data_IF_040558337680
#
_entry.id   IF_040558337680
#
_cell.length_a   1.000
_cell.length_b   1.000
_cell.length_c   1.000
_cell.angle_alpha   90.00
_cell.angle_beta   90.00
_cell.angle_gamma   90.00
#
_symmetry.space_group_name_H-M   'P 1'
#
loop_
_entity.id
_entity.type
_entity.pdbx_description
1 polymer ?
#
# COMPACT_ATOMS: atom_id res chain seq x y z
N UNK A 1 -0.24 -12.21 12.77
CA UNK A 1 -0.60 -11.17 13.30
C UNK A 1 -1.51 -10.44 12.01
N UNK A 2 -3.12 -10.26 12.14
CA UNK A 2 -3.67 -9.89 11.13
C UNK A 2 -4.31 -8.34 11.09
N UNK A 3 -4.51 -7.93 10.37
CA UNK A 3 -5.36 -6.37 10.15
C UNK A 3 -6.15 -6.19 10.88
N UNK A 4 -6.86 -5.01 11.47
CA UNK A 4 -7.69 -4.78 12.30
C UNK A 4 -8.99 -4.95 11.68
N UNK A 5 -9.90 -5.68 11.50
CA UNK A 5 -11.12 -6.33 11.24
C UNK A 5 -12.10 -5.04 10.87
N UNK A 6 -12.10 -3.97 11.71
CA UNK A 6 -12.94 -3.08 12.19
C UNK A 6 -12.71 -1.74 11.18
N UNK A 7 -11.38 -1.73 10.50
CA UNK A 7 -11.08 -1.33 9.44
C UNK A 7 -12.00 -1.32 8.13
N UNK A 8 -12.01 0.04 7.82
CA UNK A 8 -12.16 -0.66 5.78
C UNK A 8 -11.12 -1.23 5.25
N UNK A 9 -11.66 -2.35 4.59
CA UNK A 9 -10.37 -2.96 3.86
C UNK A 9 -10.55 -1.80 2.35
N UNK A 10 -9.55 -1.92 1.68
CA UNK A 10 -9.34 -1.47 -0.13
C UNK A 10 -7.92 -2.41 -0.65
N UNK A 11 -8.67 -2.74 -1.55
CA UNK A 11 -7.84 -3.74 -2.40
C UNK A 11 -7.69 -2.53 -3.35
N UNK A 12 -6.08 -2.47 -4.12
CA UNK A 12 -5.53 -1.30 -5.16
C UNK A 12 -4.89 -2.21 -5.91
N UNK A 13 -5.00 -1.83 -6.87
CA UNK A 13 -3.57 -2.40 -7.41
C UNK A 13 -2.52 -1.20 -8.15
N UNK A 14 -1.27 -1.32 -8.08
CA UNK A 14 -0.34 -0.31 -8.37
C UNK A 14 1.30 -0.37 -8.08
N UNK A 15 1.85 0.53 -7.82
CA UNK A 15 3.54 0.67 -7.52
C UNK A 15 3.55 1.82 -6.62
N UNK A 16 4.62 1.23 -5.35
CA UNK A 16 4.84 2.19 -4.87
C UNK A 16 5.92 3.22 -5.41
N UNK A 17 5.69 4.83 -4.88
CA UNK A 17 6.27 6.21 -5.28
C UNK A 17 7.98 6.15 -4.76
N UNK A 18 7.90 5.96 -3.63
CA UNK A 18 8.99 5.84 -2.19
C UNK A 18 8.52 4.25 -1.33
N UNK A 19 10.12 4.25 -0.90
CA UNK A 19 9.93 2.84 0.22
C UNK A 19 8.34 3.56 1.33
N UNK A 20 8.18 2.50 1.43
CA UNK A 20 6.96 2.64 2.66
C UNK A 20 7.74 1.79 3.89
N UNK A 21 7.23 3.54 5.20
CA UNK A 21 7.49 3.25 6.22
C UNK A 21 6.68 3.27 7.02
N UNK A 22 6.26 2.97 8.35
CA UNK A 22 5.69 3.37 9.62
C UNK A 22 5.77 4.75 9.72
N UNK A 23 4.99 5.36 10.29
CA UNK A 23 4.84 6.89 10.73
C UNK A 23 4.57 7.77 9.43
N UNK A 24 4.57 7.23 8.28
CA UNK A 24 4.96 8.63 7.10
C UNK A 24 3.63 7.65 6.43
N UNK A 25 3.25 8.77 5.35
CA UNK A 25 2.31 8.27 4.51
C UNK A 25 2.75 7.72 3.19
N UNK A 26 2.08 6.69 2.83
CA UNK A 26 2.25 5.92 1.44
C UNK A 26 1.84 6.51 0.17
N UNK A 27 2.59 6.98 -0.70
CA UNK A 27 2.17 7.35 -2.47
C UNK A 27 2.37 5.87 -3.14
N UNK A 28 1.57 5.79 -3.66
CA UNK A 28 0.94 4.76 -4.60
C UNK A 28 0.68 5.60 -5.94
N UNK A 29 1.53 4.94 -6.59
CA UNK A 29 0.64 5.07 -8.54
C UNK A 29 -0.30 4.07 -8.63
N UNK A 30 -1.06 4.44 -9.32
CA UNK A 30 -2.20 3.49 -9.33
C UNK A 30 -3.09 4.00 -11.08
N UNK A 31 -3.76 3.53 -11.69
CA UNK A 31 -4.37 3.83 -13.34
C UNK A 31 -5.65 4.76 -12.59
N UNK A 32 -5.26 6.19 -13.30
CA UNK A 32 -5.89 7.79 -12.73
C UNK A 32 -4.34 8.01 -12.08
N UNK A 33 -3.85 7.88 -11.53
CA UNK A 33 -3.11 8.67 -10.73
C UNK A 33 -2.23 8.66 -9.66
N UNK A 34 -1.87 9.40 -8.57
CA UNK A 34 -1.23 9.21 -7.36
C UNK A 34 -2.09 9.06 -5.81
N UNK A 35 -1.96 8.05 -5.26
CA UNK A 35 -2.88 8.13 -3.79
C UNK A 35 -1.74 8.52 -3.21
N UNK A 36 -2.27 9.39 -2.63
CA UNK A 36 -1.57 9.52 -1.02
C UNK A 36 -2.24 8.68 0.42
N UNK A 37 -1.82 8.42 1.25
CA UNK A 37 -2.01 8.02 2.37
C UNK A 37 -1.79 8.23 3.54
N UNK A 38 -3.38 8.67 4.22
CA UNK A 38 -2.96 9.01 5.69
C UNK A 38 -1.66 8.18 6.35
N UNK A 39 -0.81 8.07 7.32
CA UNK A 39 0.22 7.79 7.64
C UNK A 39 -0.28 6.15 8.15
N UNK A 40 0.84 5.67 7.39
CA UNK A 40 0.67 3.97 7.86
C UNK A 40 1.41 3.67 9.44
N UNK A 41 0.58 3.22 9.84
CA UNK A 41 0.48 2.62 11.37
C UNK A 41 0.99 1.20 11.89
N UNK A 42 1.22 0.08 10.49
CA UNK A 42 1.71 -0.85 10.72
C UNK A 42 1.75 -1.61 9.69
N UNK A 43 2.95 -2.18 9.30
CA UNK A 43 3.41 -2.97 7.90
C UNK A 43 2.72 -4.48 8.18
N UNK A 44 2.12 -5.40 7.90
CA UNK A 44 1.52 -6.50 7.97
C UNK A 44 1.98 -7.90 7.34
N UNK A 45 2.28 -7.14 5.85
CA UNK A 45 3.05 -8.00 5.00
C UNK A 45 3.65 -7.81 3.73
N UNK A 46 4.94 -8.22 3.22
CA UNK A 46 5.85 -7.44 2.04
C UNK A 46 6.16 -9.09 1.17
N UNK A 47 5.53 -8.70 -0.08
CA UNK A 47 6.10 -10.02 -0.94
C UNK A 47 6.28 -9.22 -2.11
N UNK A 48 6.69 -9.72 -3.17
CA UNK A 48 6.91 -9.49 -4.30
C UNK A 48 6.04 -8.69 -5.67
N UNK A 49 4.46 -9.42 -5.02
CA UNK A 49 3.04 -9.10 -5.83
C UNK A 49 2.91 -8.65 -4.93
N UNK A 50 2.46 -8.51 -3.37
CA UNK A 50 1.68 -7.85 -2.85
C UNK A 50 2.04 -7.35 -1.45
N UNK A 51 1.71 -5.86 -1.23
CA UNK A 51 2.12 -5.46 0.53
C UNK A 51 0.94 -5.12 0.99
N UNK A 52 0.43 -5.60 1.88
CA UNK A 52 -0.69 -5.50 3.52
C UNK A 52 -0.16 -4.73 4.30
N UNK A 53 -0.57 -3.46 4.54
CA UNK A 53 -0.49 -2.33 5.69
C UNK A 53 -1.87 -1.83 6.11
N UNK A 54 -1.70 -1.25 7.42
CA UNK A 54 -2.27 -0.19 7.95
C UNK A 54 -2.24 1.32 7.96
N UNK A 55 -3.55 2.23 7.57
CA UNK A 55 -3.41 3.18 8.37
C UNK A 55 -4.62 3.55 9.31
N UNK A 56 -4.39 4.75 9.78
CA UNK A 56 -5.75 4.96 11.04
C UNK A 56 -7.24 4.83 10.88
N UNK A 57 -7.66 4.36 9.58
CA UNK A 57 -9.19 4.04 8.97
C UNK A 57 -9.01 2.86 8.32
N UNK A 58 -8.12 2.70 7.18
CA UNK A 58 -7.84 1.79 6.05
C UNK A 58 -7.11 0.91 6.42
N UNK A 59 -7.49 -0.78 5.89
CA UNK A 59 -6.50 -1.87 5.77
C UNK A 59 -6.09 -1.65 4.17
N UNK A 60 -5.21 -1.59 3.79
CA UNK A 60 -4.50 -1.42 2.31
C UNK A 60 -4.03 -3.02 2.06
N UNK A 61 -4.77 -3.35 0.90
CA UNK A 61 -4.07 -4.60 0.53
C UNK A 61 -3.52 -3.60 -1.34
N UNK A 62 -2.58 -3.82 -0.94
CA UNK A 62 -1.30 -3.21 -2.85
C UNK A 62 -1.47 -4.44 -3.40
N UNK A 63 -1.63 -4.84 -4.83
CA UNK A 63 -1.34 -6.11 -5.83
C UNK A 63 0.04 -4.98 -6.48
N UNK A 64 1.12 -5.32 -6.11
CA UNK A 64 2.16 -4.68 -7.22
C UNK A 64 2.34 -5.20 -8.76
N UNK A 65 2.45 -4.13 -9.39
CA UNK A 65 2.84 -4.26 -10.74
C UNK A 65 4.15 -4.35 -11.10
N UNK A 66 4.92 -5.02 -11.89
CA UNK A 66 6.23 -5.59 -12.16
C UNK A 66 5.87 -3.79 -13.00
N UNK A 67 7.67 -3.39 -12.64
CA UNK A 67 7.83 -2.33 -13.75
C UNK A 67 8.76 -2.84 -14.90
N UNK A 68 7.90 -3.20 -15.67
CA UNK A 68 8.55 -3.17 -16.85
C UNK A 68 9.72 -1.82 -17.52
N UNK A 69 10.91 -2.79 -17.35
CA UNK A 69 11.92 -1.18 -17.53
C UNK A 69 11.94 -1.85 -19.17
N UNK A 70 10.92 -0.31 -19.65
CA UNK A 70 11.21 -0.18 -21.09
C UNK A 70 13.07 0.73 -21.25
N UNK A 71 14.13 -0.52 -21.38
CA UNK A 71 15.43 0.03 -21.63
C UNK A 71 15.60 0.68 -23.15
#
# INVERSE_FOLDING_TARGET
MDMNPQKKNLEITGRLICPLSVGTAAFIAENGGIRRTSNVLRMVRISPDEIRFETCNTNYRLHLIRQEVTA
#
